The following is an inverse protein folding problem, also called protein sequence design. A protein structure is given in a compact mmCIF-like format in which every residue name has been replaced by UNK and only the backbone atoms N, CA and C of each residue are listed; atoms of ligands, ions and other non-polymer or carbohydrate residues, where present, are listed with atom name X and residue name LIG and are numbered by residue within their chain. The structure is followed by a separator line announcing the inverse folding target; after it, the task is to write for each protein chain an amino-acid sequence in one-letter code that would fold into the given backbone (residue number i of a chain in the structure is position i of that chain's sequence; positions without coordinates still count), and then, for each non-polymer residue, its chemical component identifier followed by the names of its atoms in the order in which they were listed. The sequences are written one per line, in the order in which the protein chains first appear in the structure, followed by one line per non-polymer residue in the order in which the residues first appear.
data_IF_690965252764
#
_entry.id   IF_690965252764
#
_cell.length_a   1.000
_cell.length_b   1.000
_cell.length_c   1.000
_cell.angle_alpha   90.00
_cell.angle_beta   90.00
_cell.angle_gamma   90.00
#
_symmetry.space_group_name_H-M   'P 1'
#
loop_
_entity.id
_entity.type
_entity.pdbx_description
1 polymer ?
#
# COMPACT_ATOMS: atom_id res chain seq x y z
N UNK A 1 31.57 -0.72 9.37
CA UNK A 1 30.72 0.62 9.57
C UNK A 1 29.68 -0.98 9.08
N UNK A 2 28.66 -1.02 10.59
CA UNK A 2 27.64 -2.19 10.28
C UNK A 2 26.49 -1.73 9.61
N UNK A 3 26.21 -2.64 8.85
CA UNK A 3 24.56 -1.89 7.63
C UNK A 3 23.84 -1.77 9.19
N UNK A 4 23.05 -0.47 8.44
CA UNK A 4 21.75 0.20 9.45
C UNK A 4 20.92 -1.20 8.70
N UNK A 5 19.96 -1.47 9.18
CA UNK A 5 19.07 -2.33 8.87
C UNK A 5 18.15 -1.45 8.12
N UNK A 6 17.23 -1.70 7.00
CA UNK A 6 15.89 -1.11 6.33
C UNK A 6 14.42 -1.78 7.07
N UNK A 7 14.69 -2.63 7.86
CA UNK A 7 13.51 -2.96 8.40
C UNK A 7 12.91 -2.20 9.95
N UNK A 8 11.64 -1.85 10.06
CA UNK A 8 10.77 -1.56 10.74
C UNK A 8 10.38 -2.57 11.55
N UNK A 9 10.39 -2.23 12.80
CA UNK A 9 9.97 -2.74 13.90
C UNK A 9 8.13 -2.32 14.83
N UNK A 10 7.44 -2.60 14.80
CA UNK A 10 6.35 -2.20 16.02
C UNK A 10 7.61 -1.60 17.44
N UNK A 11 7.02 0.14 17.25
CA UNK A 11 7.60 0.92 18.72
C UNK A 11 7.97 1.90 17.92
N UNK A 12 8.64 2.83 18.52
CA UNK A 12 9.00 4.11 18.63
C UNK A 12 9.94 4.51 17.52
N UNK A 13 9.31 5.73 16.90
CA UNK A 13 10.07 6.26 15.88
C UNK A 13 10.19 7.64 15.65
N UNK A 14 11.13 8.20 15.07
CA UNK A 14 11.01 9.58 14.45
C UNK A 14 11.02 9.44 12.61
N UNK A 15 9.39 9.67 12.46
CA UNK A 15 9.46 10.12 11.02
C UNK A 15 9.43 11.66 10.77
N UNK A 16 9.92 11.73 9.41
CA UNK A 16 9.84 13.34 8.89
C UNK A 16 9.39 12.81 7.59
N UNK A 17 8.22 13.75 7.48
CA UNK A 17 7.76 13.70 5.59
C UNK A 17 8.57 14.84 5.22
N UNK A 18 8.96 14.62 3.82
CA UNK A 18 9.73 15.37 2.79
C UNK A 18 8.81 15.93 1.84
N UNK A 19 9.16 17.14 1.62
CA UNK A 19 8.27 17.91 0.68
C UNK A 19 8.69 17.86 -0.40
N UNK A 20 7.20 17.08 -0.98
CA UNK A 20 7.61 16.41 -2.62
C UNK A 20 6.06 16.05 -2.78
N UNK A 21 5.39 16.27 -3.74
CA UNK A 21 4.27 15.78 -4.44
C UNK A 21 3.70 14.29 -4.39
N UNK A 22 4.94 13.63 -4.73
CA UNK A 22 5.00 12.00 -4.43
C UNK A 22 5.11 11.68 -2.71
N UNK A 23 4.90 12.38 -1.71
CA UNK A 23 4.97 11.80 -0.60
C UNK A 23 5.64 10.69 -0.42
N UNK A 24 7.22 11.24 0.19
CA UNK A 24 8.07 10.36 0.76
C UNK A 24 8.51 10.56 2.18
N UNK A 25 8.42 9.66 3.09
CA UNK A 25 8.90 10.23 4.28
C UNK A 25 10.66 9.23 4.56
N UNK A 26 11.45 9.89 5.75
CA UNK A 26 12.24 9.32 6.42
C UNK A 26 11.80 8.52 7.44
N UNK A 27 12.23 7.30 8.05
CA UNK A 27 12.13 7.27 9.34
C UNK A 27 13.73 6.42 10.37
N UNK A 28 13.18 7.08 11.16
CA UNK A 28 14.89 6.19 11.95
C UNK A 28 14.51 5.59 13.69
N UNK A 29 14.72 4.37 13.31
CA UNK A 29 14.17 3.56 14.62
C UNK A 29 15.75 3.03 14.95
N UNK A 30 15.94 3.34 16.44
CA UNK A 30 17.47 2.50 16.82
C UNK A 30 18.42 2.94 15.76
N UNK A 31 18.82 1.79 15.63
CA UNK A 31 20.25 1.55 14.55
C UNK A 31 19.40 1.41 12.30
N UNK A 32 18.10 1.43 12.67
CA UNK A 32 17.32 1.11 12.04
C UNK A 32 16.99 2.76 11.07
N UNK A 33 17.03 2.52 9.54
CA UNK A 33 16.82 3.59 8.80
C UNK A 33 15.58 3.04 7.56
N UNK A 34 14.36 3.83 7.40
CA UNK A 34 13.67 3.68 6.25
C UNK A 34 13.31 4.69 5.20
N UNK A 35 13.62 5.00 4.08
CA UNK A 35 13.07 5.91 2.93
C UNK A 35 12.13 4.78 2.13
N UNK A 36 11.11 5.35 2.01
CA UNK A 36 9.93 5.34 1.18
C UNK A 36 8.85 6.24 1.00
N UNK A 37 7.79 5.81 -0.13
CA UNK A 37 6.54 6.41 -0.05
C UNK A 37 5.53 6.71 1.46
N UNK A 38 4.60 7.18 1.06
CA UNK A 38 3.83 7.12 2.24
C UNK A 38 2.71 7.51 2.12
N UNK A 39 1.33 7.40 2.15
CA UNK A 39 0.09 8.15 2.13
C UNK A 39 -0.56 8.25 3.70
N UNK A 40 -0.92 9.54 3.78
CA UNK A 40 -1.92 10.23 4.53
C UNK A 40 -3.47 9.72 5.45
N UNK A 41 -3.75 9.23 6.68
CA UNK A 41 -5.17 9.44 6.88
C UNK A 41 -5.69 10.75 6.90
N UNK A 42 -7.04 10.67 6.22
CA UNK A 42 -7.75 12.36 6.03
C UNK A 42 -8.02 13.41 7.30
N UNK A 43 -7.66 12.87 8.49
CA UNK A 43 -7.39 12.84 10.14
C UNK A 43 -5.70 13.44 10.18
N UNK A 44 -5.17 12.58 9.51
CA UNK A 44 -3.36 13.36 9.69
C UNK A 44 -2.73 12.41 10.97
N UNK A 45 -3.69 11.75 11.63
CA UNK A 45 -3.46 10.46 12.16
C UNK A 45 -2.29 9.31 12.23
N UNK A 46 -2.90 8.93 11.12
CA UNK A 46 -2.09 7.71 10.52
C UNK A 46 -1.18 8.22 9.39
N UNK A 47 0.14 7.42 8.96
CA UNK A 47 0.59 7.34 7.55
C UNK A 47 0.66 5.99 7.59
N UNK A 48 0.10 5.82 6.37
CA UNK A 48 1.24 3.91 5.71
C UNK A 48 2.13 4.09 4.77
N UNK A 49 3.01 3.54 5.41
CA UNK A 49 4.71 4.20 4.64
C UNK A 49 4.93 2.87 3.91
N UNK A 50 5.52 2.56 2.52
CA UNK A 50 5.87 1.95 2.11
C UNK A 50 7.00 2.10 1.38
N UNK A 51 7.64 0.55 0.54
CA UNK A 51 8.73 0.73 -0.33
C UNK A 51 8.63 -0.46 -1.05
N UNK A 52 8.93 -0.04 -2.21
CA UNK A 52 8.65 -0.96 -3.13
C UNK A 52 10.21 -2.23 -3.06
N UNK A 53 9.86 -3.62 -3.13
CA UNK A 53 10.67 -4.51 -3.53
C UNK A 53 11.48 -4.51 -4.47
N UNK A 54 12.46 -4.77 -5.00
CA UNK A 54 14.18 -4.97 -6.15
C UNK A 54 14.43 -5.91 -6.42
N UNK A 55 14.95 -6.29 -7.84
CA UNK A 55 15.90 -7.14 -8.07
C UNK A 55 17.25 -6.70 -7.72
N UNK A 56 17.75 -7.32 -6.35
CA UNK A 56 19.28 -7.18 -6.32
C UNK A 56 20.25 -8.13 -7.42
N UNK A 57 21.14 -7.25 -7.98
CA UNK A 57 22.07 -7.84 -9.32
C UNK A 57 22.94 -8.28 -8.96
N UNK A 58 23.42 -7.64 -7.48
CA UNK A 58 25.04 -7.41 -6.96
C UNK A 58 25.14 -9.37 -7.27
N UNK A 59 26.82 -9.56 -7.10
CA UNK A 59 27.54 -10.99 -7.13
C UNK A 59 26.70 -11.79 -8.83
N UNK A 60 26.43 -11.53 -9.56
CA UNK A 60 25.37 -12.29 -10.90
C UNK A 60 24.95 -13.03 -10.77
N UNK A 61 24.42 -13.15 -9.81
CA UNK A 61 22.75 -13.23 -9.22
C UNK A 61 21.61 -12.37 -9.42
N UNK A 62 20.51 -12.71 -10.16
CA UNK A 62 19.24 -12.05 -9.73
C UNK A 62 18.63 -12.70 -8.35
N UNK A 63 18.40 -12.16 -7.22
CA UNK A 63 17.52 -12.52 -6.62
C UNK A 63 16.62 -11.16 -5.90
N UNK A 64 15.38 -11.22 -5.88
CA UNK A 64 14.38 -10.62 -5.24
C UNK A 64 14.54 -10.18 -3.53
N UNK A 65 14.26 -8.73 -3.20
CA UNK A 65 14.37 -8.37 -2.35
C UNK A 65 13.33 -7.69 -1.86
N UNK A 66 12.37 -8.62 -1.10
CA UNK A 66 11.08 -7.95 -0.45
C UNK A 66 11.33 -7.03 0.29
N UNK A 67 10.55 -5.93 0.00
CA UNK A 67 10.31 -4.58 1.05
C UNK A 67 9.20 -5.03 2.11
N UNK A 68 8.39 -3.56 2.38
CA UNK A 68 7.34 -3.14 3.32
C UNK A 68 6.74 -2.17 3.35
N UNK A 69 5.12 -2.78 4.15
CA UNK A 69 4.37 -1.51 4.40
C UNK A 69 4.29 -1.54 6.06
N UNK A 70 4.33 -0.29 6.16
CA UNK A 70 3.80 0.16 7.97
C UNK A 70 3.00 1.08 8.31
N UNK A 71 2.38 0.73 9.29
CA UNK A 71 1.67 1.87 9.51
C UNK A 71 2.08 2.67 10.80
N UNK A 72 2.16 3.91 10.50
CA UNK A 72 2.47 4.75 11.39
C UNK A 72 1.58 5.49 12.37
N UNK A 73 1.57 6.37 13.46
CA UNK A 73 0.68 6.66 14.40
C UNK A 73 1.22 7.95 14.59
N UNK A 74 1.32 9.39 14.35
CA UNK A 74 1.47 10.39 15.00
C UNK A 74 2.75 10.77 14.48
N UNK A 75 3.54 10.23 13.36
CA UNK A 75 5.32 10.22 13.11
C UNK A 75 5.62 9.55 13.96
N UNK A 76 5.29 9.08 15.23
CA UNK A 76 6.23 8.56 16.37
C UNK A 76 6.16 6.74 16.65
N UNK A 77 5.48 6.45 15.73
CA UNK A 77 4.58 5.10 16.64
C UNK A 77 4.33 4.01 15.33
N UNK A 78 5.28 2.56 15.02
CA UNK A 78 5.12 2.00 14.54
C UNK A 78 4.21 1.02 15.06
N UNK A 79 3.04 1.01 14.49
CA UNK A 79 2.22 0.05 15.08
C UNK A 79 1.87 -1.56 14.33
N UNK A 80 2.30 -1.44 13.12
CA UNK A 80 3.15 -2.52 12.53
C UNK A 80 3.67 -2.65 11.66
N UNK A 81 4.50 -3.75 11.00
CA UNK A 81 4.80 -3.36 9.60
C UNK A 81 4.88 -5.12 9.19
N UNK A 82 4.88 -5.23 8.15
CA UNK A 82 4.77 -6.30 6.86
C UNK A 82 5.43 -6.57 5.69
N UNK A 83 6.16 -7.62 5.59
CA UNK A 83 6.92 -7.53 4.39
C UNK A 83 6.16 -8.24 3.22
N UNK A 84 6.20 -7.28 2.21
CA UNK A 84 5.34 -7.71 0.89
C UNK A 84 6.03 -7.56 -0.29
N UNK A 85 6.38 -8.22 -1.50
CA UNK A 85 7.11 -8.26 -2.80
C UNK A 85 7.09 -6.84 -2.94
N UNK A 86 6.04 -6.51 -3.41
CA UNK A 86 6.47 -5.46 -4.03
C UNK A 86 5.38 -4.30 -4.28
N UNK A 87 4.75 -3.98 -2.40
CA UNK A 87 4.03 -2.76 -2.23
C UNK A 87 4.23 -1.67 -2.62
N UNK A 88 2.91 -1.03 -3.50
CA UNK A 88 3.68 0.12 -5.04
C UNK A 88 2.34 0.77 -4.94
N UNK A 89 1.13 1.05 -4.09
CA UNK A 89 0.76 2.04 -3.77
C UNK A 89 -0.49 1.36 -2.15
N UNK A 90 -0.81 2.38 -1.22
CA UNK A 90 -1.77 2.55 -0.40
C UNK A 90 -2.70 3.26 -0.06
N UNK A 91 -3.61 2.95 0.47
CA UNK A 91 -4.30 3.67 1.20
C UNK A 91 -4.61 3.56 2.48
N UNK A 92 -4.94 4.53 3.85
CA UNK A 92 -5.17 4.69 5.03
C UNK A 92 -6.19 5.46 5.35
N UNK A 93 -7.29 4.89 6.06
CA UNK A 93 -8.91 5.15 6.56
C UNK A 93 -8.10 5.88 7.90
N UNK A 94 -9.11 6.84 8.43
CA UNK A 94 -9.19 7.70 9.74
C UNK A 94 -9.31 6.78 10.80
N UNK A 95 -9.42 4.90 10.82
CA UNK A 95 -9.09 4.15 11.98
C UNK A 95 -7.81 3.24 11.64
N UNK A 96 -7.38 3.49 10.69
CA UNK A 96 -5.43 2.94 10.73
C UNK A 96 -5.94 1.91 9.98
N UNK A 97 -7.36 1.94 9.08
CA UNK A 97 -7.27 0.61 8.37
C UNK A 97 -6.55 0.67 7.24
N UNK A 98 -6.07 -0.18 6.85
CA UNK A 98 -4.61 0.27 5.64
C UNK A 98 -5.01 -0.71 4.63
N UNK A 99 -5.32 -0.10 3.05
CA UNK A 99 -5.28 -1.20 1.83
C UNK A 99 -3.91 -0.60 1.46
N UNK A 100 -3.46 -2.03 0.50
CA UNK A 100 -2.57 -1.65 0.02
C UNK A 100 -2.14 -2.65 -1.24
N UNK A 101 -1.98 -2.22 -3.13
CA UNK A 101 -1.22 -3.51 -3.79
C UNK A 101 0.07 -4.07 -3.55
N UNK A 102 0.03 -4.85 -3.92
CA UNK A 102 1.35 -5.98 -3.90
C UNK A 102 1.39 -6.54 -5.27
N UNK A 103 2.32 -5.40 -6.39
CA UNK A 103 2.20 -5.52 -7.77
C UNK A 103 3.02 -6.63 -8.37
N UNK A 104 2.83 -7.54 -9.18
CA UNK A 104 3.70 -8.52 -10.04
C UNK A 104 4.97 -8.16 -10.11
N UNK A 105 5.60 -9.11 -10.60
CA UNK A 105 6.88 -9.31 -11.35
C UNK A 105 6.53 -9.18 -12.71
N UNK A 106 7.71 -8.63 -13.11
CA UNK A 106 7.30 -8.69 -14.89
C UNK A 106 7.28 -9.95 -15.25
N UNK A 107 7.52 -11.26 -15.06
CA UNK A 107 7.06 -12.65 -14.95
C UNK A 107 5.84 -13.33 -14.87
N UNK A 108 4.94 -12.67 -13.67
CA UNK A 108 3.57 -13.58 -13.74
C UNK A 108 2.74 -12.03 -13.45
N UNK A 109 2.03 -11.95 -14.43
CA UNK A 109 0.84 -11.08 -14.19
C UNK A 109 0.23 -11.37 -13.05
N UNK A 110 0.26 -11.14 -11.68
CA UNK A 110 -0.83 -11.18 -10.60
C UNK A 110 -0.68 -10.36 -9.74
N UNK A 111 -1.16 -9.14 -9.43
CA UNK A 111 -0.96 -8.34 -8.38
C UNK A 111 -2.32 -9.00 -7.51
N UNK A 112 -2.10 -8.13 -5.99
CA UNK A 112 -3.24 -8.31 -5.01
C UNK A 112 -3.26 -7.61 -4.41
N UNK A 113 -4.44 -7.15 -3.84
CA UNK A 113 -5.06 -6.30 -2.77
C UNK A 113 -4.89 -7.01 -1.39
N UNK A 114 -4.32 -6.02 -0.89
CA UNK A 114 -4.64 -6.45 0.71
C UNK A 114 -4.97 -5.54 1.83
N UNK A 115 -5.80 -5.76 2.32
CA UNK A 115 -6.44 -4.72 3.46
C UNK A 115 -6.04 -5.36 5.09
N UNK A 116 -5.26 -4.32 6.20
CA UNK A 116 -5.38 -4.64 7.11
C UNK A 116 -5.77 -3.61 7.95
N UNK A 117 -5.55 -3.85 9.86
CA UNK A 117 -6.56 -3.45 10.72
C UNK A 117 -5.07 -2.15 11.41
N UNK A 118 -5.72 -1.87 12.32
CA UNK A 118 -4.26 -1.02 13.00
C UNK A 118 -3.53 -2.03 13.90
N UNK A 119 -3.99 -3.32 13.90
CA UNK A 119 -3.29 -3.97 14.70
C UNK A 119 -2.35 -4.82 14.06
N UNK A 120 -2.57 -4.73 12.46
CA UNK A 120 -1.58 -5.52 11.34
C UNK A 120 -2.74 -6.73 10.85
N UNK A 121 -3.82 -7.33 11.54
CA UNK A 121 -4.26 -7.97 11.08
C UNK A 121 -4.89 -8.08 9.74
N UNK A 122 -5.07 -9.09 8.89
CA UNK A 122 -5.79 -9.09 7.78
C UNK A 122 -7.27 -9.10 7.58
N UNK A 123 -8.24 -8.16 7.13
CA UNK A 123 -9.30 -7.79 6.99
C UNK A 123 -10.03 -8.95 5.82
N UNK A 124 -9.57 -8.48 4.84
CA UNK A 124 -9.28 -8.60 3.28
C UNK A 124 -8.51 -8.86 2.18
N UNK A 125 -8.39 -9.87 1.74
CA UNK A 125 -7.13 -10.13 0.32
C UNK A 125 -7.47 -10.45 -1.03
N UNK A 126 -7.10 -9.92 -2.11
CA UNK A 126 -8.28 -10.54 -3.48
C UNK A 126 -6.76 -10.19 -4.44
N UNK A 127 -6.45 -11.67 -4.82
CA UNK A 127 -5.66 -11.80 -5.87
C UNK A 127 -5.89 -11.76 -7.45
N UNK A 128 -5.57 -10.96 -8.58
CA UNK A 128 -6.00 -10.29 -9.38
C UNK A 128 -4.91 -11.18 -10.47
N UNK A 129 -5.34 -11.92 -11.91
CA UNK A 129 -4.58 -12.06 -12.80
C UNK A 129 -4.22 -10.55 -13.78
N UNK A 130 -3.72 -9.89 -12.89
CA UNK A 130 -3.74 -8.52 -13.96
C UNK A 130 -2.36 -7.87 -12.91
N UNK A 131 -1.99 -7.01 -13.93
CA UNK A 131 -1.30 -5.54 -12.86
C UNK A 131 -2.19 -4.91 -12.61
N UNK A 132 -1.90 -4.67 -11.09
CA UNK A 132 -2.72 -2.85 -10.46
C UNK A 132 -2.25 -2.14 -10.82
N UNK A 133 -2.84 -0.83 -10.61
CA UNK A 133 -2.70 0.67 -10.80
C UNK A 133 -3.11 1.16 -9.61
N UNK A 134 -3.90 1.06 -8.98
CA UNK A 134 -4.38 1.62 -7.35
C UNK A 134 -5.13 1.25 -6.57
N UNK A 135 -5.43 1.45 -5.32
CA UNK A 135 -6.55 0.95 -4.73
C UNK A 135 -7.09 2.33 -3.87
N UNK A 136 -8.67 2.14 -3.36
CA UNK A 136 -8.64 3.26 -2.40
C UNK A 136 -9.49 2.83 -1.25
N UNK A 137 -9.57 3.38 0.17
CA UNK A 137 -10.77 3.01 1.37
C UNK A 137 -11.71 3.94 1.54
N UNK A 138 -12.73 3.97 1.83
CA UNK A 138 -13.41 4.64 2.60
C UNK A 138 -12.87 5.06 3.73
N UNK A 139 -13.79 6.45 4.53
CA UNK A 139 -13.32 7.17 5.45
C UNK A 139 -13.97 5.46 6.77
N UNK A 140 -14.73 5.47 6.63
CA UNK A 140 -15.46 4.79 7.41
C UNK A 140 -15.06 2.99 7.79
N UNK A 141 -13.89 2.98 6.63
CA UNK A 141 -13.06 1.94 6.77
C UNK A 141 -13.88 0.90 6.25
N UNK A 142 -14.85 0.71 6.06
CA UNK A 142 -15.81 0.12 5.73
C UNK A 142 -15.60 -0.32 4.22
N UNK A 143 -15.75 0.11 3.00
CA UNK A 143 -15.34 -0.54 1.10
C UNK A 143 -13.56 -0.41 1.33
N UNK A 144 -13.56 -1.24 -0.38
CA UNK A 144 -11.74 -1.00 -0.75
C UNK A 144 -12.60 -0.67 -2.28
N UNK A 145 -11.44 -0.58 -2.90
CA UNK A 145 -11.44 -0.54 -4.45
C UNK A 145 -10.28 -0.79 -5.02
N UNK A 146 -9.86 -0.99 -5.90
CA UNK A 146 -8.87 -1.65 -6.86
C UNK A 146 -8.78 -1.52 -7.64
N UNK A 147 -7.75 -0.76 -8.24
CA UNK A 147 -7.92 -0.81 -9.88
C UNK A 147 -6.71 -1.73 -10.48
N UNK A 148 -7.27 -1.99 -11.36
CA UNK A 148 -6.15 -3.42 -12.11
C UNK A 148 -6.10 -2.17 -13.87
N UNK A 149 -4.90 -2.68 -14.31
CA UNK A 149 -4.75 -2.01 -15.65
C UNK A 149 -4.13 -3.25 -16.50
N UNK A 150 -3.69 -3.56 -17.66
CA UNK A 150 -3.71 -4.33 -19.00
C UNK A 150 -3.65 -5.84 -18.12
N UNK A 151 -4.15 -6.97 -18.50
CA UNK A 151 -5.19 -7.44 -18.90
C UNK A 151 -6.63 -7.03 -18.97
N UNK A 152 -6.65 -7.19 -17.17
CA UNK A 152 -8.10 -6.55 -16.91
C UNK A 152 -8.51 -5.52 -17.16
N UNK A 153 -8.10 -4.48 -16.59
CA UNK A 153 -8.44 -2.93 -16.96
C UNK A 153 -9.89 -2.48 -16.36
N UNK A 154 -10.28 -2.97 -14.94
CA UNK A 154 -11.08 -2.94 -14.36
C UNK A 154 -11.05 -2.41 -12.89
N UNK A 155 -11.98 -2.08 -12.72
CA UNK A 155 -11.98 -1.08 -11.16
C UNK A 155 -13.24 -1.51 -10.57
N UNK A 156 -12.80 -2.34 -9.48
CA UNK A 156 -13.85 -3.21 -8.75
C UNK A 156 -13.96 -2.24 -7.36
N UNK A 157 -15.31 -2.69 -6.88
CA UNK A 157 -15.51 -1.91 -5.25
C UNK A 157 -15.70 -2.98 -4.22
N UNK A 158 -15.62 -3.78 -3.44
CA UNK A 158 -15.83 -4.58 -2.37
C UNK A 158 -16.18 -3.58 -0.67
N UNK A 159 -17.01 -4.90 -0.43
CA UNK A 159 -17.50 -4.71 1.71
C UNK A 159 -16.55 -5.25 1.93
N UNK A 160 -15.74 -5.28 2.23
CA UNK A 160 -14.32 -5.90 3.32
C UNK A 160 -14.97 -6.38 4.39
N UNK A 161 -15.74 -6.35 5.09
CA UNK A 161 -16.53 -7.43 5.83
C UNK A 161 -16.99 -8.48 5.65
N UNK A 162 -18.02 -8.14 4.51
CA UNK A 162 -18.53 -9.50 3.79
C UNK A 162 -17.68 -9.90 3.14
N UNK A 163 -16.87 -9.74 2.34
CA UNK A 163 -15.51 -9.71 1.28
C UNK A 163 -16.58 -9.61 -0.02
N UNK A 164 -17.63 -9.27 -0.37
CA UNK A 164 -18.58 -9.08 -1.20
C UNK A 164 -18.01 -7.98 -2.48
N UNK A 165 -17.66 -8.45 -3.72
CA UNK A 165 -18.14 -7.54 -4.86
C UNK A 165 -19.53 -6.31 -4.60
N UNK A 166 -19.49 -5.40 -4.24
CA UNK A 166 -20.61 -4.43 -4.45
C UNK A 166 -20.85 -3.47 -5.48
N UNK A 167 -19.62 -3.39 -6.26
CA UNK A 167 -20.14 -3.06 -8.04
C UNK A 167 -18.47 -3.07 -8.54
N UNK A 168 -18.49 -3.24 -10.01
CA UNK A 168 -17.54 -2.71 -11.09
C UNK A 168 -18.05 -2.27 -12.00
N UNK A 169 -16.40 -1.78 -12.35
CA UNK A 169 -16.36 -1.39 -13.96
C UNK A 169 -15.02 -1.43 -14.85
N UNK A 170 -15.85 -2.28 -16.25
CA UNK A 170 -14.68 -2.39 -17.39
C UNK A 170 -14.54 -1.60 -18.21
N UNK A 171 -13.08 -0.92 -17.97
CA UNK A 171 -12.84 -0.22 -18.67
C UNK A 171 -12.99 -0.43 -20.44
N UNK A 172 -13.61 -0.15 -21.22
CA UNK A 172 -13.72 -1.10 -22.22
C UNK A 172 -12.86 -0.18 -23.53
N UNK A 173 -11.99 0.76 -22.82
CA UNK A 173 -10.76 1.01 -23.95
C UNK A 173 -9.44 0.91 -23.53
N UNK A 174 -8.65 1.00 -24.76
CA UNK A 174 -7.14 0.03 -24.57
C UNK A 174 -6.46 0.98 -23.66
N UNK A 175 -6.57 2.01 -23.61
CA UNK A 175 -5.66 2.45 -21.97
C UNK A 175 -6.18 2.40 -20.83
N UNK A 176 -4.95 2.54 -20.41
CA UNK A 176 -4.57 1.72 -18.98
C UNK A 176 -5.68 2.48 -17.70
N UNK A 177 -5.88 2.34 -16.44
CA UNK A 177 -6.30 2.64 -15.78
C UNK A 177 -5.45 3.07 -15.15
N UNK A 178 -5.55 4.13 -14.44
CA UNK A 178 -3.59 4.58 -13.73
C UNK A 178 -4.06 5.00 -12.23
N UNK A 179 -5.16 4.87 -11.99
CA UNK A 179 -5.47 4.99 -10.02
C UNK A 179 -6.86 4.99 -9.96
N UNK A 180 -7.08 4.67 -9.09
CA UNK A 180 -8.52 4.96 -8.09
C UNK A 180 -8.62 5.47 -7.00
N UNK A 181 -9.64 6.93 -6.87
CA UNK A 181 -9.60 7.76 -5.36
C UNK A 181 -11.09 6.96 -4.94
N UNK A 182 -11.38 7.47 -3.65
CA UNK A 182 -12.96 7.41 -3.08
C UNK A 182 -12.66 8.70 -2.14
N UNK A 183 -13.97 9.17 -2.35
CA UNK A 183 -14.01 10.80 -1.07
C UNK A 183 -15.71 10.36 -0.60
N UNK A 184 -16.01 10.29 0.19
CA UNK A 184 -17.47 10.69 0.75
C UNK A 184 -18.30 11.77 0.06
N UNK A 185 -17.45 12.59 -0.34
CA UNK A 185 -17.90 13.87 -1.08
C UNK A 185 -19.21 13.71 -1.76
N UNK A 186 -20.16 14.28 -1.38
CA UNK A 186 -21.36 13.97 -2.87
C UNK A 186 -20.96 15.13 -3.54
N UNK A 187 -20.53 14.39 -4.93
CA UNK A 187 -20.68 15.27 -6.12
C UNK A 187 -21.96 15.35 -6.17
N UNK A 188 -22.26 17.12 -6.00
CA UNK A 188 -23.70 17.50 -6.16
C UNK A 188 -23.82 18.38 -7.86
#
# INVERSE_FOLDING_TARGET
MAMRSNHLKKGKVLAAELDSSEGFVTIIQEDSFFFGQYNKSPNGVYIAAFADGYIDRRRGKEEWVYDQIALIRNLREVLWCKRLRRPDKCAVSNNGIVAVINSPIKDKQVGSLHVYDENGKTLFEKVFKSYMSGCAITLDSRYVAAATAYPDNTIYFFDIETRELKWSYKNPRKEAIIDVSISDDKIH
#
